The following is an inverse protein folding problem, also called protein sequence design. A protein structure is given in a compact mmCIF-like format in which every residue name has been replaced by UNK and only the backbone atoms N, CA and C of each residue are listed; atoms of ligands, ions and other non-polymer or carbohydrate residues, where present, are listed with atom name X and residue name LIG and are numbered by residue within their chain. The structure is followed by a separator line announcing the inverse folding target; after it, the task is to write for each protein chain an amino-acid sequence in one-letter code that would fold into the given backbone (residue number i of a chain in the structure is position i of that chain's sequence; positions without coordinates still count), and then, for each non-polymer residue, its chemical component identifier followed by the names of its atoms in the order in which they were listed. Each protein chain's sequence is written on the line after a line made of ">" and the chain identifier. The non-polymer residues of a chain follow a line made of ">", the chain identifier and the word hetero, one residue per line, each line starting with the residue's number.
data_IF_614505984821
#
_entry.id   IF_614505984821
#
_cell.length_a   1.000
_cell.length_b   1.000
_cell.length_c   1.000
_cell.angle_alpha   90.00
_cell.angle_beta   90.00
_cell.angle_gamma   90.00
#
_symmetry.space_group_name_H-M   'P 1'
#
loop_
_entity.id
_entity.type
_entity.pdbx_description
1 polymer ?
#
# COMPACT_ATOMS: atom_id res chain seq x y z
N UNK A 1 14.14 -23.71 29.99
CA UNK A 1 15.18 -23.21 29.43
C UNK A 1 15.36 -21.59 29.76
N UNK A 2 16.23 -20.78 30.06
CA UNK A 2 16.39 -19.76 31.06
C UNK A 2 16.26 -19.01 30.98
N UNK A 3 16.20 -17.78 31.30
CA UNK A 3 15.80 -16.60 31.16
C UNK A 3 17.13 -15.50 30.38
N UNK A 4 18.72 -16.07 31.05
CA UNK A 4 19.52 -15.47 30.32
C UNK A 4 19.75 -16.30 28.55
N UNK A 5 19.03 -17.34 28.42
CA UNK A 5 18.98 -17.70 27.19
C UNK A 5 18.49 -17.17 26.45
N UNK A 6 17.04 -16.72 26.67
CA UNK A 6 16.18 -15.98 26.13
C UNK A 6 16.58 -14.36 25.83
N UNK A 7 17.13 -14.02 26.69
CA UNK A 7 17.90 -12.23 26.47
C UNK A 7 19.32 -12.38 25.82
N UNK A 8 19.55 -13.92 25.75
CA UNK A 8 20.80 -13.86 24.89
C UNK A 8 20.44 -13.88 23.50
N UNK A 9 19.19 -14.58 22.93
CA UNK A 9 19.02 -14.49 21.96
C UNK A 9 18.25 -13.62 21.13
N UNK A 10 17.61 -12.72 21.94
CA UNK A 10 16.79 -11.49 21.66
C UNK A 10 17.92 -10.50 21.44
N UNK A 11 19.10 -10.28 22.32
CA UNK A 11 20.36 -9.19 21.85
C UNK A 11 20.81 -9.77 20.75
N UNK A 12 21.15 -11.06 20.32
CA UNK A 12 21.71 -11.52 18.98
C UNK A 12 20.74 -10.72 17.72
N UNK A 13 19.64 -11.15 18.01
CA UNK A 13 18.37 -10.64 16.50
C UNK A 13 18.38 -9.28 16.82
N UNK A 14 18.62 -8.47 17.52
CA UNK A 14 18.49 -7.09 17.37
C UNK A 14 20.25 -6.77 17.44
N UNK A 15 20.98 -7.08 17.10
CA UNK A 15 22.36 -7.08 17.06
C UNK A 15 22.50 -6.84 15.13
N UNK A 16 21.90 -7.96 14.84
CA UNK A 16 22.38 -8.68 13.23
C UNK A 16 20.89 -7.75 13.06
N UNK A 17 20.01 -7.27 13.28
CA UNK A 17 18.77 -6.53 13.10
C UNK A 17 19.42 -4.89 12.50
N UNK A 18 19.99 -4.57 13.76
CA UNK A 18 20.73 -3.29 13.40
C UNK A 18 22.28 -3.07 12.57
N UNK A 19 23.04 -4.23 12.19
CA UNK A 19 24.30 -4.40 11.43
C UNK A 19 23.14 -4.44 10.01
N UNK A 20 22.00 -5.32 9.92
CA UNK A 20 21.56 -5.24 8.42
C UNK A 20 21.14 -3.94 8.23
N UNK A 21 19.90 -2.46 9.67
CA UNK A 21 19.93 -1.38 9.09
C UNK A 21 21.10 -0.84 9.05
N UNK A 22 22.17 -0.54 9.35
CA UNK A 22 23.56 -0.08 8.87
C UNK A 22 24.13 -0.13 8.02
N UNK A 23 24.42 -1.32 7.63
CA UNK A 23 24.59 -2.04 6.21
C UNK A 23 24.10 -1.57 5.19
N UNK A 24 22.78 -1.54 5.20
CA UNK A 24 21.50 -0.84 4.36
C UNK A 24 21.85 0.39 3.99
N UNK A 25 21.63 1.43 5.19
CA UNK A 25 21.91 2.70 5.54
C UNK A 25 23.59 3.23 4.67
N UNK A 26 24.30 1.96 4.67
CA UNK A 26 25.90 2.26 4.19
C UNK A 26 26.10 2.31 2.97
N UNK A 27 25.16 1.28 2.65
CA UNK A 27 24.78 1.06 0.93
C UNK A 27 23.91 1.76 -0.06
N UNK A 28 23.31 2.31 1.01
CA UNK A 28 22.06 3.24 0.42
C UNK A 28 21.75 4.76 0.86
N UNK A 29 22.93 5.37 1.38
CA UNK A 29 22.61 6.42 2.11
C UNK A 29 23.93 7.33 2.14
N UNK A 30 24.54 7.61 1.18
CA UNK A 30 24.82 9.13 1.19
C UNK A 30 26.54 9.38 0.36
N UNK A 31 25.46 9.46 -1.09
CA UNK A 31 26.69 10.86 -1.84
C UNK A 31 26.27 11.96 -2.61
N UNK A 32 26.64 13.06 -1.90
CA UNK A 32 26.47 14.31 -2.17
C UNK A 32 27.30 14.24 -3.83
N UNK A 33 27.21 14.35 -4.83
CA UNK A 33 28.08 14.19 -5.83
C UNK A 33 27.96 15.53 -6.42
N UNK A 34 28.63 16.52 -6.52
CA UNK A 34 29.19 17.92 -6.84
C UNK A 34 30.61 17.64 -7.28
N UNK A 35 31.18 17.58 -7.95
CA UNK A 35 32.29 18.35 -8.90
C UNK A 35 32.73 17.12 -9.85
N UNK A 36 32.59 17.13 -11.17
CA UNK A 36 33.57 17.22 -12.21
C UNK A 36 33.25 17.25 -13.65
N UNK A 37 32.96 17.81 -13.73
CA UNK A 37 32.77 18.42 -15.58
C UNK A 37 33.78 19.16 -15.84
N UNK A 38 34.87 18.84 -16.84
CA UNK A 38 35.77 19.84 -17.48
C UNK A 38 35.23 20.59 -18.27
N UNK A 39 35.59 21.94 -18.66
CA UNK A 39 35.20 22.81 -19.68
C UNK A 39 35.45 22.18 -21.15
N UNK A 40 34.90 22.14 -22.00
CA UNK A 40 35.09 22.22 -23.55
C UNK A 40 35.29 23.85 -24.00
N UNK A 41 36.32 23.90 -24.34
CA UNK A 41 37.13 25.48 -24.94
C UNK A 41 35.67 26.34 -26.14
N UNK A 42 35.30 27.35 -25.48
CA UNK A 42 34.99 28.66 -26.40
C UNK A 42 35.26 29.52 -25.52
N UNK A 43 35.63 31.03 -26.19
CA UNK A 43 35.17 32.18 -25.05
C UNK A 43 36.50 32.97 -24.41
N UNK A 44 38.06 32.96 -24.83
CA UNK A 44 38.86 33.05 -24.07
C UNK A 44 39.05 35.09 -24.65
N UNK A 45 38.13 35.95 -23.37
CA UNK A 45 38.35 36.92 -23.46
C UNK A 45 37.66 38.44 -22.21
N UNK A 46 36.74 37.48 -21.30
CA UNK A 46 36.22 38.40 -20.73
C UNK A 46 36.22 37.50 -19.08
N UNK A 47 37.03 36.53 -19.14
CA UNK A 47 37.40 35.84 -17.86
C UNK A 47 38.49 36.55 -16.77
N UNK A 48 39.42 37.45 -16.92
CA UNK A 48 40.13 38.52 -16.31
C UNK A 48 39.48 39.25 -15.14
N UNK A 49 38.79 39.89 -15.85
CA UNK A 49 37.67 40.76 -14.80
C UNK A 49 36.72 40.42 -13.98
N UNK A 50 36.28 39.19 -14.03
CA UNK A 50 35.52 38.28 -13.48
C UNK A 50 35.87 37.73 -12.34
N UNK A 51 37.51 37.11 -12.62
CA UNK A 51 38.41 36.76 -11.88
C UNK A 51 38.63 37.39 -10.58
N UNK A 52 38.81 38.91 -10.81
CA UNK A 52 39.52 39.79 -9.77
C UNK A 52 38.14 40.39 -9.58
N UNK A 53 37.30 40.55 -9.56
CA UNK A 53 35.90 40.59 -9.20
C UNK A 53 35.64 39.13 -7.73
N UNK A 54 35.69 38.38 -8.31
CA UNK A 54 35.26 36.90 -7.31
C UNK A 54 36.64 37.09 -6.42
N UNK A 55 37.82 37.43 -6.83
CA UNK A 55 38.83 37.57 -5.39
C UNK A 55 38.61 38.74 -4.74
N UNK A 56 37.85 39.95 -5.16
CA UNK A 56 37.94 41.02 -4.49
C UNK A 56 36.53 40.56 -2.91
N UNK A 57 35.73 40.33 -4.06
CA UNK A 57 34.05 39.57 -3.19
C UNK A 57 34.57 38.07 -1.77
N UNK A 58 35.60 37.64 -2.27
CA UNK A 58 36.54 36.24 -1.53
C UNK A 58 37.08 36.85 -0.60
N UNK A 59 37.73 38.11 -0.92
CA UNK A 59 38.36 38.70 0.28
C UNK A 59 37.58 39.66 1.11
N UNK A 60 36.75 40.25 0.98
CA UNK A 60 35.57 40.63 1.34
C UNK A 60 34.58 39.73 2.40
N UNK A 61 34.07 38.67 1.66
CA UNK A 61 33.80 37.76 2.23
C UNK A 61 34.64 36.87 3.68
N UNK A 62 36.02 36.55 3.53
CA UNK A 62 36.92 36.26 4.37
C UNK A 62 37.40 37.25 5.34
N UNK A 63 37.09 38.59 5.13
CA UNK A 63 37.32 39.70 6.06
C UNK A 63 36.16 39.71 7.05
N UNK A 64 35.34 39.61 6.32
CA UNK A 64 33.39 39.45 7.11
C UNK A 64 33.69 38.19 8.53
N UNK A 65 33.78 36.93 7.77
CA UNK A 65 34.32 35.62 8.39
C UNK A 65 35.13 36.27 9.74
N UNK A 66 36.15 37.07 8.79
CA UNK A 66 37.34 37.18 10.16
C UNK A 66 36.96 38.38 11.00
N UNK A 67 36.10 39.20 10.97
CA UNK A 67 35.26 39.70 12.07
C UNK A 67 34.22 39.22 12.64
N UNK A 68 34.60 38.34 13.35
CA UNK A 68 33.46 37.93 14.89
C UNK A 68 32.11 37.41 14.52
N UNK A 69 31.90 37.12 13.15
CA UNK A 69 30.56 36.69 13.21
C UNK A 69 30.02 35.46 14.13
N UNK A 70 30.15 35.75 15.17
CA UNK A 70 29.86 33.84 16.31
C UNK A 70 29.43 32.89 16.02
N UNK A 71 29.78 31.94 16.18
CA UNK A 71 29.02 30.57 15.76
C UNK A 71 27.91 30.07 16.04
N UNK A 72 27.64 30.98 17.09
CA UNK A 72 26.56 30.59 17.61
C UNK A 72 25.43 31.46 17.51
N UNK A 73 25.82 32.47 16.00
CA UNK A 73 24.65 33.16 15.52
C UNK A 73 24.44 32.32 14.43
N UNK A 74 25.35 31.80 13.69
CA UNK A 74 24.82 30.59 12.61
C UNK A 74 24.26 29.73 12.62
N UNK A 75 24.04 29.06 13.92
CA UNK A 75 23.56 28.03 14.63
C UNK A 75 22.06 28.42 14.81
N UNK A 76 22.15 29.77 15.99
CA UNK A 76 20.52 30.19 15.96
C UNK A 76 19.78 30.18 14.64
N UNK A 77 20.61 31.15 13.42
CA UNK A 77 19.67 31.26 12.27
C UNK A 77 19.23 30.07 12.06
N UNK A 78 19.70 28.25 11.43
CA UNK A 78 19.74 27.70 11.10
C UNK A 78 18.27 27.32 11.82
N UNK A 79 18.29 27.25 13.41
CA UNK A 79 17.51 27.10 14.10
C UNK A 79 16.27 27.71 14.21
N UNK A 80 16.14 29.12 13.90
CA UNK A 80 14.99 30.39 13.46
C UNK A 80 14.66 29.87 11.92
N UNK A 81 15.11 29.42 11.03
CA UNK A 81 14.89 29.17 9.96
C UNK A 81 14.29 27.85 10.07
N UNK A 82 14.58 27.19 10.59
CA UNK A 82 13.91 25.81 10.54
C UNK A 82 12.22 25.73 11.38
N UNK A 83 12.65 26.91 12.50
CA UNK A 83 10.84 27.13 13.12
C UNK A 83 10.40 28.02 12.25
N UNK A 84 10.71 28.91 11.39
CA UNK A 84 10.07 29.60 10.41
C UNK A 84 9.50 28.29 9.59
N UNK A 85 9.94 27.73 8.70
CA UNK A 85 9.94 26.57 7.85
C UNK A 85 8.37 26.02 8.48
N UNK A 86 9.07 25.16 9.43
CA UNK A 86 7.61 24.52 10.22
C UNK A 86 6.79 25.33 10.57
N UNK A 87 6.19 26.31 10.80
CA UNK A 87 5.16 27.45 10.64
C UNK A 87 4.82 28.35 9.31
N UNK A 88 5.16 27.95 8.32
CA UNK A 88 5.36 27.98 6.74
C UNK A 88 4.07 26.89 6.53
N UNK A 89 4.83 25.80 6.93
CA UNK A 89 4.23 24.26 6.66
C UNK A 89 2.27 24.54 7.37
N UNK A 90 2.79 24.83 8.75
CA UNK A 90 1.48 24.77 9.83
C UNK A 90 0.31 25.71 9.30
N UNK A 91 1.02 27.12 8.58
CA UNK A 91 0.02 28.36 7.85
C UNK A 91 -0.38 27.79 6.56
N UNK A 92 0.12 26.91 5.54
CA UNK A 92 -0.10 26.10 4.17
C UNK A 92 -1.04 25.49 4.71
N UNK A 93 -1.29 24.83 5.91
CA UNK A 93 -2.36 23.68 5.78
C UNK A 93 -3.35 24.51 6.63
N UNK A 94 -3.41 25.10 7.58
CA UNK A 94 -4.54 26.49 7.90
C UNK A 94 -5.31 27.05 6.75
N UNK A 95 -4.52 27.56 6.07
CA UNK A 95 -5.02 28.19 4.66
C UNK A 95 -5.84 27.17 3.97
N UNK A 96 -5.46 25.63 3.59
CA UNK A 96 -6.53 24.93 3.45
C UNK A 96 -7.48 24.71 3.77
N UNK A 97 -7.34 24.59 5.05
CA UNK A 97 -8.27 24.63 6.06
C UNK A 97 -9.40 25.76 5.88
N UNK A 98 -9.33 27.09 5.99
CA UNK A 98 -10.10 27.78 5.62
C UNK A 98 -10.28 28.19 4.18
N UNK A 99 -9.56 27.63 3.21
CA UNK A 99 -10.33 27.73 2.03
C UNK A 99 -11.38 26.48 1.81
N UNK A 100 -11.54 25.40 2.59
CA UNK A 100 -12.09 24.57 2.66
C UNK A 100 -13.38 25.06 3.26
N UNK A 101 -13.47 25.49 4.27
CA UNK A 101 -14.40 26.62 5.41
C UNK A 101 -15.05 27.13 4.38
N UNK A 102 -14.66 28.32 3.61
CA UNK A 102 -15.35 29.20 2.88
C UNK A 102 -15.73 28.58 1.96
N UNK A 103 -15.50 27.58 1.29
CA UNK A 103 -15.65 26.71 0.27
C UNK A 103 -17.32 26.27 0.44
N UNK A 104 -17.42 25.89 1.74
CA UNK A 104 -18.52 25.22 2.62
C UNK A 104 -19.97 26.33 2.76
N UNK A 105 -19.22 27.55 3.05
CA UNK A 105 -20.58 28.44 3.50
C UNK A 105 -20.78 29.39 2.34
N UNK A 106 -20.36 29.32 1.42
CA UNK A 106 -20.72 30.28 0.66
C UNK A 106 -21.97 29.49 -0.35
N UNK A 107 -22.44 28.39 -0.28
CA UNK A 107 -23.42 27.90 -0.87
C UNK A 107 -24.47 27.21 -0.07
N UNK A 108 -25.96 27.99 -0.06
CA UNK A 108 -26.78 27.88 0.32
C UNK A 108 -27.80 26.84 -0.50
N UNK A 109 -27.34 25.93 -1.40
CA UNK A 109 -27.45 24.63 -2.19
C UNK A 109 -26.58 24.05 -1.35
N UNK A 110 -26.98 22.75 -1.51
CA UNK A 110 -25.89 22.22 -0.77
C UNK A 110 -25.84 20.84 -1.79
N UNK A 111 -24.95 20.97 -2.48
CA UNK A 111 -23.36 20.48 -3.34
C UNK A 111 -22.52 20.41 -2.14
N UNK A 112 -22.92 18.38 -1.81
CA UNK A 112 -22.23 18.22 -1.51
C UNK A 112 -20.63 18.11 -1.65
N UNK A 113 -19.83 18.72 -2.09
CA UNK A 113 -18.56 18.71 -2.53
C UNK A 113 -17.59 17.72 -2.17
N UNK A 114 -16.80 16.63 -3.05
CA UNK A 114 -16.82 15.50 -2.65
C UNK A 114 -15.09 15.63 -2.31
N UNK A 115 -14.50 15.42 -1.57
CA UNK A 115 -13.05 15.32 -1.46
C UNK A 115 -12.49 14.47 -2.09
N UNK A 116 -11.84 14.07 -2.93
CA UNK A 116 -10.53 13.35 -3.92
C UNK A 116 -9.67 13.89 -3.54
N UNK A 117 -8.60 12.77 -3.13
CA UNK A 117 -7.38 12.36 -2.57
C UNK A 117 -6.66 12.03 -3.89
N UNK A 118 -5.31 12.68 -4.43
CA UNK A 118 -4.96 11.98 -5.83
C UNK A 118 -3.26 11.33 -5.34
N UNK A 119 -2.99 10.45 -4.88
CA UNK A 119 -1.77 10.29 -4.25
C UNK A 119 -0.28 9.99 -5.27
N UNK A 120 0.23 10.87 -4.93
CA UNK A 120 2.12 10.47 -5.47
C UNK A 120 1.57 10.82 -7.60
N UNK A 121 0.75 11.63 -7.63
CA UNK A 121 0.69 12.35 -9.31
C UNK A 121 2.07 13.29 -9.53
N UNK A 122 2.65 12.20 -9.80
CA UNK A 122 4.39 12.33 -10.49
C UNK A 122 4.29 13.88 -10.98
N UNK A 123 3.75 14.06 -12.03
CA UNK A 123 4.12 15.21 -12.38
C UNK A 123 2.86 16.41 -12.68
N UNK A 124 1.99 16.13 -12.43
CA UNK A 124 0.30 16.96 -12.07
C UNK A 124 -0.11 17.05 -12.71
N UNK A 125 0.15 16.08 -14.01
CA UNK A 125 -0.91 16.35 -15.38
C UNK A 125 -2.18 15.14 -14.53
N UNK A 126 -1.91 14.62 -14.23
CA UNK A 126 -3.42 13.21 -13.55
C UNK A 126 -4.65 14.57 -12.89
N UNK A 127 -4.00 15.22 -12.21
CA UNK A 127 -4.46 15.92 -11.16
C UNK A 127 -4.95 17.53 -12.21
N UNK A 128 -4.16 17.80 -13.00
CA UNK A 128 -4.92 19.23 -13.89
C UNK A 128 -6.18 18.41 -14.80
N UNK A 129 -5.97 17.35 -15.40
CA UNK A 129 -6.61 16.64 -16.53
C UNK A 129 -8.06 16.87 -15.44
N UNK A 130 -8.28 15.72 -14.37
CA UNK A 130 -9.30 15.39 -13.67
C UNK A 130 -10.24 16.87 -12.90
N UNK A 131 -9.37 17.42 -12.91
CA UNK A 131 -9.96 18.96 -11.64
C UNK A 131 -10.50 19.73 -13.10
N UNK A 132 -9.32 20.02 -14.40
CA UNK A 132 -10.35 20.98 -15.31
C UNK A 132 -11.83 20.36 -15.64
N UNK A 133 -11.99 18.86 -15.79
CA UNK A 133 -13.16 18.38 -16.03
C UNK A 133 -14.20 17.82 -15.19
N UNK A 134 -13.76 17.53 -13.76
CA UNK A 134 -14.56 17.36 -13.29
C UNK A 134 -15.10 19.01 -11.92
N UNK A 135 -15.35 19.95 -12.01
CA UNK A 135 -15.70 20.88 -11.21
C UNK A 135 -16.47 21.06 -9.95
N UNK A 136 -17.22 19.30 -9.76
CA UNK A 136 -17.83 18.70 -8.50
C UNK A 136 -17.31 18.62 -7.56
N UNK A 137 -16.30 18.11 -7.65
CA UNK A 137 -15.45 17.80 -6.45
C UNK A 137 -13.71 18.38 -6.30
N UNK A 138 -13.68 18.35 -5.04
CA UNK A 138 -12.54 19.30 -4.58
C UNK A 138 -11.09 17.89 -4.50
N UNK A 139 -10.29 18.01 -5.24
CA UNK A 139 -8.72 17.53 -5.36
C UNK A 139 -7.77 17.82 -4.61
N UNK A 140 -7.27 16.83 -3.72
CA UNK A 140 -5.92 17.25 -3.19
C UNK A 140 -4.95 16.67 -4.18
N UNK A 141 -4.41 16.74 -4.86
CA UNK A 141 -2.99 16.82 -5.96
C UNK A 141 -1.57 16.60 -4.76
N UNK A 142 -1.52 15.79 -4.76
CA UNK A 142 -0.28 15.42 -3.58
C UNK A 142 0.67 14.98 -4.33
N UNK A 143 1.85 15.37 -4.28
CA UNK A 143 2.89 14.46 -5.08
C UNK A 143 4.42 13.98 -3.89
N UNK A 144 5.50 13.25 -3.96
CA UNK A 144 6.37 12.74 -3.25
C UNK A 144 6.98 13.91 -3.08
N UNK A 145 8.03 14.57 -4.03
CA UNK A 145 9.01 15.54 -3.94
C UNK A 145 8.69 17.14 -3.50
N UNK A 146 9.20 17.06 -2.87
CA UNK A 146 9.44 18.52 -2.07
C UNK A 146 8.89 19.61 -3.49
N UNK A 147 8.60 20.86 -3.05
CA UNK A 147 8.32 22.01 -4.06
C UNK A 147 9.20 22.44 -4.81
N UNK A 148 10.35 22.10 -4.23
CA UNK A 148 11.67 22.91 -4.66
C UNK A 148 12.29 21.29 -5.64
N UNK A 149 12.26 20.56 -5.53
CA UNK A 149 12.41 19.23 -5.74
C UNK A 149 11.96 18.85 -7.52
N UNK A 150 9.87 18.98 -7.32
CA UNK A 150 9.53 18.59 -8.03
C UNK A 150 9.39 19.89 -9.34
N UNK A 151 9.69 21.37 -8.91
CA UNK A 151 9.83 22.48 -9.95
C UNK A 151 11.25 21.86 -10.79
N UNK A 152 12.42 21.74 -10.25
CA UNK A 152 13.73 21.18 -11.06
C UNK A 152 14.02 20.46 -11.19
N UNK A 153 12.98 18.99 -11.11
CA UNK A 153 12.31 17.62 -12.00
C UNK A 153 11.68 18.05 -13.17
N UNK A 154 10.53 18.54 -12.70
CA UNK A 154 9.98 18.49 -13.56
C UNK A 154 9.45 19.74 -15.11
N UNK A 155 10.15 20.88 -14.35
CA UNK A 155 10.06 22.17 -15.35
C UNK A 155 8.26 22.73 -15.17
N UNK A 156 7.83 22.68 -14.14
CA UNK A 156 6.15 22.38 -14.50
C UNK A 156 5.21 23.54 -13.93
N UNK A 157 6.05 24.69 -14.09
CA UNK A 157 5.79 26.02 -13.96
C UNK A 157 4.56 26.43 -14.14
N UNK A 158 4.24 25.96 -15.72
CA UNK A 158 3.17 26.40 -16.04
C UNK A 158 1.74 25.34 -15.50
N UNK A 159 2.04 23.87 -15.11
CA UNK A 159 1.16 23.14 -14.71
C UNK A 159 0.69 23.32 -13.28
N UNK A 160 1.42 24.16 -12.58
CA UNK A 160 1.51 24.72 -11.41
C UNK A 160 0.84 26.11 -11.00
N UNK A 161 0.58 26.73 -12.18
CA UNK A 161 -0.18 27.89 -12.70
C UNK A 161 -1.52 27.73 -12.63
N UNK A 162 -1.51 26.90 -13.92
CA UNK A 162 -3.04 26.09 -14.30
C UNK A 162 -3.68 25.45 -12.86
N UNK A 163 -2.87 24.62 -12.11
CA UNK A 163 -3.50 24.01 -11.04
C UNK A 163 -4.38 25.33 -10.22
N UNK A 164 -3.31 26.02 -9.78
CA UNK A 164 -3.48 27.18 -9.15
C UNK A 164 -4.65 28.26 -9.47
N UNK A 165 -4.85 27.91 -10.27
CA UNK A 165 -5.84 28.76 -11.01
C UNK A 165 -7.24 28.74 -10.87
N UNK A 166 -7.29 27.33 -10.76
CA UNK A 166 -8.90 26.25 -10.57
C UNK A 166 -9.05 26.36 -8.62
N UNK A 167 -10.44 26.79 -8.75
CA UNK A 167 -11.04 26.42 -7.27
C UNK A 167 -11.62 25.63 -6.42
N UNK A 168 -10.93 24.29 -7.41
CA UNK A 168 -11.61 22.99 -7.13
C UNK A 168 -10.03 22.39 -6.70
N UNK A 169 -8.91 22.63 -6.93
CA UNK A 169 -7.81 21.82 -6.77
C UNK A 169 -6.89 22.71 -5.69
N UNK A 170 -6.16 21.46 -5.08
CA UNK A 170 -5.72 21.84 -3.90
C UNK A 170 -4.14 21.19 -4.12
N UNK A 171 -2.70 22.04 -3.81
CA UNK A 171 -1.76 21.09 -3.96
C UNK A 171 -0.86 21.43 -2.76
N UNK A 172 -0.24 20.14 -2.51
CA UNK A 172 0.46 19.27 -1.31
C UNK A 172 1.16 18.45 -1.64
N UNK A 173 2.69 18.91 -1.77
CA UNK A 173 4.06 18.23 -1.51
C UNK A 173 4.75 17.94 -0.50
N UNK A 174 5.64 16.75 -0.44
CA UNK A 174 6.12 16.17 0.51
C UNK A 174 5.51 14.91 1.22
N UNK A 175 4.36 14.48 0.25
CA UNK A 175 3.56 13.59 0.95
C UNK A 175 4.02 12.20 0.89
N UNK A 176 4.53 11.12 1.42
CA UNK A 176 4.94 9.74 1.28
C UNK A 176 3.27 8.81 1.64
N UNK A 177 3.18 8.30 0.52
CA UNK A 177 1.81 7.24 0.13
C UNK A 177 1.88 6.19 1.67
N UNK A 178 2.66 5.65 1.93
CA UNK A 178 3.51 4.72 3.26
C UNK A 178 3.42 5.22 4.27
N UNK A 179 3.04 6.70 4.67
CA UNK A 179 2.96 6.75 6.09
C UNK A 179 1.98 8.93 5.96
N UNK A 180 0.94 8.34 5.68
CA UNK A 180 0.20 9.36 5.46
C UNK A 180 -0.42 10.07 6.76
N UNK A 181 -0.52 11.34 6.76
CA UNK A 181 -1.07 12.03 8.01
C UNK A 181 -2.40 11.65 8.62
N UNK A 182 -2.48 11.40 10.12
CA UNK A 182 -3.54 10.62 11.02
C UNK A 182 -4.70 11.94 10.79
N UNK A 183 -4.17 13.48 10.95
CA UNK A 183 -5.36 14.46 10.15
C UNK A 183 -5.78 14.02 9.43
N UNK A 184 -5.65 13.31 8.40
CA UNK A 184 -6.86 13.06 7.21
C UNK A 184 -7.51 12.19 7.50
N UNK A 185 -7.50 11.36 8.51
CA UNK A 185 -8.67 10.79 8.67
C UNK A 185 -10.30 10.70 8.33
N UNK A 186 -10.69 10.25 7.67
CA UNK A 186 -12.20 10.25 7.25
C UNK A 186 -12.31 11.69 6.04
N UNK A 187 -11.91 11.99 5.62
CA UNK A 187 -11.34 13.59 5.20
C UNK A 187 -11.65 13.30 3.69
N UNK A 188 -11.78 11.93 3.25
CA UNK A 188 -11.67 11.53 1.96
C UNK A 188 -12.71 10.69 1.56
N UNK A 189 -13.59 10.93 0.38
CA UNK A 189 -14.60 9.96 -0.18
C UNK A 189 -14.28 9.07 -1.00
N UNK A 190 -12.78 9.46 -1.89
CA UNK A 190 -12.25 8.71 -3.06
C UNK A 190 -11.02 9.16 -2.99
N UNK A 191 -9.57 7.83 -2.78
CA UNK A 191 -8.76 8.36 -3.23
C UNK A 191 -8.14 7.60 -3.93
N UNK A 192 -7.22 8.29 -4.87
CA UNK A 192 -6.78 7.94 -6.44
C UNK A 192 -5.17 7.61 -6.32
N UNK A 193 -4.77 6.55 -6.90
CA UNK A 193 -3.06 6.38 -6.72
C UNK A 193 -2.99 6.01 -8.38
N UNK A 194 -2.31 6.66 -9.10
CA UNK A 194 -2.25 6.12 -10.74
C UNK A 194 -0.64 5.56 -10.89
N UNK A 195 -0.43 4.09 -11.30
CA UNK A 195 0.85 3.95 -11.36
C UNK A 195 1.98 3.91 -10.45
N UNK A 196 1.75 3.26 -9.06
CA UNK A 196 2.85 3.82 -8.16
C UNK A 196 3.98 3.40 -8.78
N UNK A 197 5.15 3.99 -7.87
CA UNK A 197 6.73 3.80 -8.40
C UNK A 197 7.69 3.46 -7.31
N UNK A 198 8.17 2.70 -6.51
CA UNK A 198 8.86 2.48 -5.50
C UNK A 198 10.24 3.48 -5.56
N UNK A 199 10.68 3.62 -6.65
CA UNK A 199 11.71 4.79 -7.34
C UNK A 199 13.25 3.62 -7.63
N UNK A 200 13.75 4.22 -8.60
CA UNK A 200 15.06 3.40 -8.76
C UNK A 200 14.34 2.66 -9.83
N UNK A 201 15.61 1.32 -9.85
CA UNK A 201 15.32 0.40 -10.50
C UNK A 201 14.29 -0.70 -9.81
N UNK A 202 13.03 -1.14 -10.05
CA UNK A 202 12.04 -1.50 -9.85
C UNK A 202 12.31 -3.24 -9.58
N UNK A 203 11.54 -3.71 -8.66
CA UNK A 203 11.84 -5.08 -8.40
C UNK A 203 10.48 -5.86 -7.99
N UNK A 204 10.00 -6.48 -8.13
CA UNK A 204 8.77 -7.44 -7.68
C UNK A 204 8.69 -6.84 -6.16
N UNK A 205 9.61 -7.35 -5.33
CA UNK A 205 9.72 -7.42 -3.86
C UNK A 205 9.72 -5.53 -3.24
N UNK A 206 10.05 -4.95 -4.07
CA UNK A 206 10.41 -3.26 -3.57
C UNK A 206 8.77 -2.58 -4.01
N UNK A 207 8.17 -3.40 -5.21
CA UNK A 207 6.41 -3.11 -5.57
C UNK A 207 6.09 -3.46 -4.76
N UNK A 208 5.61 -4.83 -4.21
CA UNK A 208 4.71 -5.26 -2.80
C UNK A 208 5.39 -4.70 -1.56
N UNK A 209 6.13 -3.83 -0.99
CA UNK A 209 6.80 -3.49 0.33
C UNK A 209 5.95 -2.01 -0.02
N UNK A 210 6.23 -1.37 -1.16
CA UNK A 210 5.68 -0.29 -1.34
C UNK A 210 4.06 -0.60 -0.84
N UNK A 211 3.04 -1.29 -2.18
CA UNK A 211 2.04 -1.24 -1.78
C UNK A 211 1.35 -1.49 -0.55
N UNK A 212 2.24 -2.41 0.08
CA UNK A 212 1.50 -3.29 1.40
C UNK A 212 1.85 -1.54 2.33
N UNK A 213 3.10 -0.65 2.26
CA UNK A 213 2.94 0.24 2.97
C UNK A 213 1.87 1.48 2.33
N UNK A 214 1.21 1.28 1.25
CA UNK A 214 -0.07 2.33 1.10
C UNK A 214 -0.93 1.65 1.62
N UNK A 215 -1.32 0.55 1.25
CA UNK A 215 -2.60 0.17 2.05
C UNK A 215 -2.50 0.37 3.78
N UNK A 216 -1.51 -0.05 4.45
CA UNK A 216 -1.64 0.16 5.68
C UNK A 216 -1.56 1.77 6.18
N UNK A 217 -1.05 2.65 5.42
CA UNK A 217 -1.55 4.19 5.75
C UNK A 217 -2.54 4.21 5.63
N UNK A 218 -3.09 4.16 4.44
CA UNK A 218 -4.81 4.33 4.16
C UNK A 218 -5.86 3.75 5.31
N UNK A 219 -5.18 2.37 5.60
CA UNK A 219 -6.49 2.04 6.66
C UNK A 219 -6.56 2.78 7.86
N UNK A 220 -5.34 3.91 8.13
CA UNK A 220 -5.68 4.58 9.16
C UNK A 220 -6.36 5.90 8.83
N UNK A 221 -6.39 6.41 7.54
CA UNK A 221 -7.15 7.52 7.13
C UNK A 221 -8.82 7.21 6.83
N UNK A 222 -8.90 5.71 5.68
CA UNK A 222 -10.19 5.72 5.12
C UNK A 222 -11.18 4.99 6.16
N UNK A 223 -12.00 5.52 5.78
CA UNK A 223 -13.80 5.15 6.70
C UNK A 223 -13.94 3.73 5.45
N UNK A 224 -15.17 3.33 6.18
CA UNK A 224 -15.77 2.46 5.61
C UNK A 224 -16.66 2.51 4.14
N UNK A 225 -17.11 3.76 4.17
CA UNK A 225 -17.83 4.58 2.68
C UNK A 225 -16.59 4.87 1.80
N UNK A 226 -15.68 5.28 2.06
CA UNK A 226 -14.18 5.87 1.02
C UNK A 226 -13.91 4.60 0.23
N UNK A 227 -13.68 5.28 -0.94
CA UNK A 227 -13.06 4.08 -2.09
C UNK A 227 -11.36 4.42 -2.63
N UNK A 228 -10.59 3.23 -2.65
CA UNK A 228 -9.45 3.47 -3.09
C UNK A 228 -9.02 2.95 -4.54
N UNK A 229 -8.70 4.05 -5.36
CA UNK A 229 -8.66 3.70 -6.93
C UNK A 229 -7.38 3.46 -6.98
N UNK A 230 -6.62 2.23 -7.42
CA UNK A 230 -5.38 1.64 -8.15
C UNK A 230 -5.64 1.35 -9.19
N UNK A 231 -4.50 2.63 -9.78
CA UNK A 231 -4.49 1.71 -11.23
C UNK A 231 -3.05 1.39 -11.60
N UNK A 232 -2.73 0.12 -12.16
CA UNK A 232 -1.85 -0.84 -12.17
C UNK A 232 -1.63 -0.93 -13.32
N UNK A 233 -0.31 -1.24 -14.17
CA UNK A 233 -0.28 -1.97 -15.74
C UNK A 233 -0.09 -3.13 -15.71
N UNK A 234 -0.60 -3.63 -16.70
CA UNK A 234 -0.96 -4.89 -17.06
C UNK A 234 -0.07 -5.38 -16.30
N UNK A 235 -0.84 -6.97 -15.95
CA UNK A 235 0.08 -8.05 -15.25
C UNK A 235 0.59 -7.64 -14.20
N UNK A 236 0.59 -5.97 -13.38
CA UNK A 236 0.87 -5.86 -12.61
C UNK A 236 0.26 -6.56 -11.12
N UNK A 237 -1.22 -6.31 -11.31
CA UNK A 237 -2.28 -6.51 -10.43
C UNK A 237 -2.35 -8.18 -9.83
N UNK A 238 -1.85 -9.09 -10.90
CA UNK A 238 -1.73 -10.33 -10.45
C UNK A 238 -2.87 -10.71 -10.89
N UNK A 239 -4.19 -9.93 -11.26
CA UNK A 239 -5.37 -10.76 -12.13
C UNK A 239 -5.82 -9.70 -13.37
N UNK A 240 -7.03 -10.20 -13.87
CA UNK A 240 -7.19 -9.89 -15.29
C UNK A 240 -8.51 -9.27 -15.09
N UNK A 241 -9.24 -8.43 -16.04
CA UNK A 241 -10.28 -7.90 -16.14
C UNK A 241 -11.22 -9.27 -16.76
N UNK A 242 -12.01 -9.47 -16.43
CA UNK A 242 -13.13 -10.92 -16.48
C UNK A 242 -14.11 -10.46 -16.73
N UNK A 243 -15.30 -10.99 -17.22
CA UNK A 243 -16.78 -10.36 -17.32
C UNK A 243 -17.72 -11.00 -15.76
N UNK A 244 -17.29 -12.67 -15.69
CA UNK A 244 -18.01 -13.27 -14.36
C UNK A 244 -16.90 -13.28 -13.62
N UNK A 245 -16.82 -13.16 -12.44
CA UNK A 245 -15.91 -13.45 -11.47
C UNK A 245 -16.14 -14.63 -10.87
N UNK A 246 -16.92 -15.02 -10.74
CA UNK A 246 -17.60 -16.98 -10.19
C UNK A 246 -17.45 -17.63 -11.31
N UNK A 247 -16.38 -18.42 -11.01
CA UNK A 247 -15.97 -19.57 -11.54
C UNK A 247 -15.43 -21.43 -10.93
N UNK A 248 -15.98 -22.21 -11.43
CA UNK A 248 -15.80 -23.48 -10.39
C UNK A 248 -14.68 -24.09 -10.43
N UNK A 249 -13.29 -23.48 -10.82
CA UNK A 249 -11.90 -24.01 -11.16
C UNK A 249 -11.42 -22.65 -9.92
N UNK A 250 -10.39 -23.08 -9.32
CA UNK A 250 -9.78 -22.52 -8.18
C UNK A 250 -8.76 -21.08 -9.27
N UNK A 251 -9.41 -20.23 -8.44
CA UNK A 251 -8.40 -18.95 -9.22
C UNK A 251 -6.65 -19.13 -9.76
N UNK A 252 -6.61 -18.70 -10.86
CA UNK A 252 -4.93 -18.87 -11.39
C UNK A 252 -4.88 -17.06 -11.28
N UNK A 253 -4.07 -16.67 -9.92
CA UNK A 253 -3.49 -15.33 -9.75
C UNK A 253 -1.87 -15.61 -10.19
N UNK A 254 -1.07 -14.26 -10.64
CA UNK A 254 -0.34 -14.61 -11.31
C UNK A 254 0.61 -14.49 -10.49
N UNK A 255 1.79 -15.43 -9.97
CA UNK A 255 2.41 -15.27 -8.79
C UNK A 255 3.76 -14.23 -8.80
N UNK A 256 4.40 -14.10 -10.00
CA UNK A 256 5.09 -13.14 -10.57
C UNK A 256 4.49 -11.43 -10.69
N UNK A 257 3.79 -11.25 -9.90
CA UNK A 257 3.40 -9.95 -9.81
C UNK A 257 2.96 -9.51 -8.64
N UNK A 258 2.42 -8.22 -8.78
CA UNK A 258 2.32 -7.31 -7.48
C UNK A 258 1.15 -8.33 -6.11
N UNK A 259 0.55 -8.82 -6.63
CA UNK A 259 -0.62 -9.58 -5.94
C UNK A 259 -1.14 -8.78 -5.22
N UNK A 260 -1.90 -7.55 -5.83
CA UNK A 260 -2.55 -6.44 -5.12
C UNK A 260 -3.79 -6.87 -4.19
N UNK A 261 -4.71 -7.76 -4.90
CA UNK A 261 -5.71 -8.43 -4.47
C UNK A 261 -5.30 -8.91 -2.56
N UNK A 262 -4.51 -9.58 -2.49
CA UNK A 262 -3.74 -10.62 -1.50
C UNK A 262 -3.26 -9.29 -0.44
N UNK A 263 -2.26 -8.34 -1.20
CA UNK A 263 -1.25 -7.43 -0.12
C UNK A 263 -3.09 -6.08 0.22
N UNK A 264 -3.86 -6.05 -0.53
CA UNK A 264 -5.20 -5.76 0.29
C UNK A 264 -5.51 -6.37 1.13
N UNK A 265 -5.81 -7.62 1.02
CA UNK A 265 -6.39 -8.32 2.37
C UNK A 265 -5.91 -8.17 3.25
N UNK A 266 -4.40 -8.06 2.61
CA UNK A 266 -3.66 -8.58 4.14
C UNK A 266 -3.62 -7.76 5.49
N UNK A 267 -4.43 -5.81 4.83
CA UNK A 267 -4.21 -4.86 5.12
C UNK A 267 -5.70 -4.28 5.85
N UNK A 268 -6.64 -5.63 5.49
CA UNK A 268 -8.62 -5.13 5.62
C UNK A 268 -8.92 -4.38 4.75
N UNK A 269 -8.64 -4.69 3.21
CA UNK A 269 -9.39 -3.91 1.93
C UNK A 269 -10.07 -5.87 1.36
N UNK A 270 -11.21 -5.03 0.46
CA UNK A 270 -11.71 -5.98 -0.16
C UNK A 270 -11.52 -5.29 -1.59
N UNK A 271 -11.54 -6.13 -2.13
CA UNK A 271 -11.48 -5.30 -4.17
C UNK A 271 -13.10 -5.55 -4.33
N UNK A 272 -13.63 -4.50 -4.79
CA UNK A 272 -15.24 -3.78 -4.98
C UNK A 272 -15.28 -3.87 -6.48
N UNK A 273 -14.58 -3.47 -7.27
CA UNK A 273 -14.28 -3.07 -9.15
C UNK A 273 -13.08 -3.39 -9.28
N UNK A 274 -13.46 -3.77 -10.76
CA UNK A 274 -12.05 -3.91 -11.61
C UNK A 274 -12.24 -3.33 -13.34
N UNK A 275 -11.98 -2.23 -13.31
CA UNK A 275 -12.05 -1.52 -14.74
C UNK A 275 -10.57 -1.54 -15.42
N UNK A 276 -10.82 -1.45 -16.77
CA UNK A 276 -10.01 -1.03 -17.71
C UNK A 276 -9.33 0.51 -17.23
N UNK A 277 -8.35 1.56 -17.14
CA UNK A 277 -8.05 2.41 -17.22
C UNK A 277 -8.21 2.96 -18.20
N UNK A 278 -9.08 3.94 -18.28
CA UNK A 278 -9.47 4.82 -19.69
C UNK A 278 -8.62 6.12 -19.81
N UNK A 279 -8.08 6.00 -20.58
CA UNK A 279 -7.05 6.66 -21.21
C UNK A 279 -7.53 7.63 -21.63
N UNK A 280 -8.65 7.71 -22.54
CA UNK A 280 -9.49 8.60 -23.54
C UNK A 280 -10.17 9.88 -22.38
N UNK A 281 -10.53 9.77 -21.44
CA UNK A 281 -11.25 10.14 -21.02
C UNK A 281 -9.75 11.18 -19.80
N UNK A 282 -8.46 11.08 -20.09
CA UNK A 282 -7.49 11.55 -19.58
C UNK A 282 -6.44 12.00 -20.43
N UNK A 283 -7.32 12.35 -21.81
CA UNK A 283 -5.83 12.57 -22.89
C UNK A 283 -4.88 13.37 -22.60
N UNK A 284 -4.75 14.47 -21.61
CA UNK A 284 -4.02 15.55 -21.31
C UNK A 284 -3.18 14.61 -20.00
N UNK A 285 -3.60 13.63 -19.63
CA UNK A 285 -2.56 13.35 -18.56
C UNK A 285 -1.16 12.20 -19.14
N UNK A 286 -0.46 12.21 -19.08
CA UNK A 286 0.90 12.38 -19.48
C UNK A 286 2.10 11.16 -18.18
N UNK A 287 1.39 9.98 -18.02
CA UNK A 287 2.42 9.22 -16.89
C UNK A 287 3.81 9.44 -16.98
N UNK A 288 4.40 9.87 -15.82
CA UNK A 288 5.89 9.89 -15.54
C UNK A 288 6.43 8.40 -14.75
N UNK A 289 6.73 7.78 -15.16
CA UNK A 289 7.17 6.70 -14.64
C UNK A 289 8.37 6.46 -14.10
N UNK A 290 9.68 6.56 -14.22
CA UNK A 290 10.75 6.61 -13.93
C UNK A 290 11.08 7.87 -13.07
N UNK A 291 11.59 7.62 -12.26
CA UNK A 291 12.21 8.90 -11.21
C UNK A 291 12.95 9.89 -11.97
N UNK A 292 13.75 9.51 -12.73
CA UNK A 292 14.79 10.86 -13.91
C UNK A 292 14.60 10.75 -15.06
N UNK A 293 13.28 10.15 -15.95
CA UNK A 293 13.35 10.38 -17.39
C UNK A 293 11.66 10.51 -17.65
N UNK A 294 11.62 11.37 -18.60
CA UNK A 294 10.19 12.02 -19.19
C UNK A 294 9.70 10.66 -19.93
N UNK A 295 9.53 9.53 -19.71
CA UNK A 295 9.28 8.55 -19.96
C UNK A 295 8.14 7.83 -19.35
N UNK A 296 7.10 7.92 -19.61
CA UNK A 296 5.58 7.21 -19.56
C UNK A 296 5.55 5.21 -19.12
N UNK A 297 5.14 4.72 -18.57
CA UNK A 297 4.74 3.59 -18.25
C UNK A 297 3.62 3.09 -19.88
N UNK A 298 3.39 2.10 -20.02
CA UNK A 298 2.88 1.69 -21.07
C UNK A 298 1.39 1.68 -20.56
N UNK A 299 0.08 2.42 -20.48
CA UNK A 299 -1.23 2.35 -19.62
C UNK A 299 -2.61 2.51 -20.32
N UNK A 300 -2.03 1.78 -22.10
CA UNK A 300 -3.19 1.67 -22.93
C UNK A 300 -3.87 0.47 -22.49
N UNK A 301 -3.05 -0.38 -21.46
CA UNK A 301 -4.50 -1.96 -20.86
C UNK A 301 -4.40 -1.97 -19.31
N UNK A 302 -3.87 -0.85 -19.01
CA UNK A 302 -3.90 -0.63 -17.44
C UNK A 302 -5.09 -0.94 -16.36
N UNK A 303 -5.43 -1.82 -15.36
CA UNK A 303 -6.52 -1.85 -14.62
C UNK A 303 -6.64 -0.79 -13.77
N UNK A 304 -7.62 -0.46 -13.25
CA UNK A 304 -8.41 0.63 -12.34
C UNK A 304 -8.83 -0.55 -11.20
N UNK A 305 -7.89 -0.93 -10.09
CA UNK A 305 -9.07 -1.98 -9.09
C UNK A 305 -9.41 -0.91 -7.87
N UNK A 306 -10.61 -0.96 -7.81
CA UNK A 306 -11.29 -0.49 -6.76
C UNK A 306 -11.17 -1.23 -5.35
N UNK A 307 -10.57 -0.87 -4.09
CA UNK A 307 -11.13 -1.43 -2.87
C UNK A 307 -11.87 -0.17 -2.05
N UNK A 308 -11.91 -1.03 -1.24
CA UNK A 308 -13.21 -0.58 -0.32
C UNK A 308 -12.30 -1.06 1.35
N UNK A 309 -12.49 -0.34 2.51
CA UNK A 309 -11.49 -0.75 3.57
C UNK A 309 -12.92 -1.57 4.39
N UNK A 310 -12.31 -2.72 4.91
CA UNK A 310 -13.28 -3.99 5.89
C UNK A 310 -12.61 -4.07 6.60
N UNK A 311 -12.54 -3.47 8.30
CA UNK A 311 -12.29 -3.43 9.19
C UNK A 311 -12.85 -5.19 9.72
N UNK A 312 -11.73 -6.35 9.55
CA UNK A 312 -12.39 -7.68 10.41
C UNK A 312 -11.19 -7.97 10.99
N UNK A 313 -10.02 -7.47 10.88
CA UNK A 313 -8.62 -8.02 11.34
C UNK A 313 -9.09 -8.85 13.31
N UNK A 314 -9.94 -8.63 13.12
CA UNK A 314 -10.18 -9.18 14.64
C UNK A 314 -11.58 -10.00 14.80
N UNK A 315 -11.81 -10.37 13.87
CA UNK A 315 -13.32 -11.29 13.52
C UNK A 315 -12.93 -12.29 14.10
N UNK A 316 -14.00 -13.16 14.05
CA UNK A 316 -13.71 -14.92 14.79
C UNK A 316 -14.07 -15.65 13.89
N UNK A 317 -13.98 -16.62 13.52
CA UNK A 317 -14.56 -17.95 12.83
C UNK A 317 -15.93 -17.70 12.98
N UNK A 318 -16.88 -17.52 14.09
CA UNK A 318 -18.35 -17.47 14.21
C UNK A 318 -18.45 -16.10 13.26
N UNK A 319 -17.74 -14.90 13.17
CA UNK A 319 -18.15 -13.65 12.47
C UNK A 319 -17.89 -14.24 11.22
N UNK A 320 -17.04 -14.62 10.81
CA UNK A 320 -16.67 -14.97 9.40
C UNK A 320 -17.97 -15.60 8.58
N UNK A 321 -18.61 -16.54 9.63
CA UNK A 321 -19.54 -18.03 9.23
C UNK A 321 -20.74 -17.51 8.97
N UNK A 322 -21.06 -15.58 10.13
CA UNK A 322 -22.16 -15.03 9.78
C UNK A 322 -22.02 -14.18 8.82
N UNK A 323 -21.16 -13.43 8.47
CA UNK A 323 -21.03 -12.73 7.76
C UNK A 323 -20.85 -12.89 6.11
N UNK A 324 -20.27 -14.37 5.82
CA UNK A 324 -20.14 -14.83 4.60
C UNK A 324 -21.84 -15.92 4.48
N UNK A 325 -22.65 -15.57 4.07
CA UNK A 325 -23.78 -15.62 3.54
C UNK A 325 -24.45 -15.61 2.48
N UNK A 326 -24.58 -16.36 1.73
CA UNK A 326 -25.37 -16.88 0.11
C UNK A 326 -24.27 -17.90 -0.51
N UNK A 327 -25.58 -18.45 -0.46
CA UNK A 327 -25.03 -20.03 -1.39
C UNK A 327 -24.51 -19.86 -2.95
N UNK A 328 -23.29 -19.46 -3.09
CA UNK A 328 -22.65 -19.46 -4.47
C UNK A 328 -21.40 -20.14 -3.93
N UNK A 329 -21.82 -21.43 -5.00
CA UNK A 329 -20.98 -23.08 -5.51
C UNK A 329 -19.83 -21.88 -6.33
N UNK A 330 -18.57 -22.17 -5.57
CA UNK A 330 -17.43 -22.47 -6.47
C UNK A 330 -16.04 -20.83 -6.14
N UNK A 331 -15.73 -20.51 -6.59
CA UNK A 331 -14.91 -19.33 -6.17
C UNK A 331 -14.91 -18.05 -6.86
N UNK A 332 -14.53 -17.35 -6.19
CA UNK A 332 -14.67 -15.67 -6.95
C UNK A 332 -13.14 -15.25 -7.26
N UNK A 333 -12.39 -15.25 -8.78
CA UNK A 333 -11.66 -14.79 -9.23
C UNK A 333 -10.92 -13.29 -8.56
N UNK A 334 -11.63 -12.49 -8.14
CA UNK A 334 -11.61 -11.14 -7.63
C UNK A 334 -10.80 -11.19 -6.09
N UNK A 335 -10.97 -12.49 -5.46
CA UNK A 335 -11.07 -12.88 -3.85
C UNK A 335 -9.50 -13.33 -3.61
N UNK A 336 -8.74 -13.05 -2.50
CA UNK A 336 -7.80 -14.02 -2.14
C UNK A 336 -8.07 -15.15 -1.91
N UNK A 337 -6.79 -16.51 -2.27
CA UNK A 337 -7.83 -17.42 -1.19
C UNK A 337 -6.06 -18.27 -0.93
N UNK A 338 -6.46 -19.28 0.34
CA UNK A 338 -5.77 -19.53 1.11
C UNK A 338 -5.53 -20.84 1.53
N UNK A 339 -4.69 -21.48 1.57
CA UNK A 339 -4.59 -23.11 1.56
C UNK A 339 -4.40 -23.70 2.95
N UNK A 340 -4.66 -24.59 3.55
CA UNK A 340 -4.21 -25.35 4.69
C UNK A 340 -4.51 -26.17 4.89
N UNK A 341 -4.09 -27.61 5.44
CA UNK A 341 -3.97 -28.84 5.72
C UNK A 341 -4.73 -29.46 7.63
N UNK A 342 -5.64 -30.22 7.02
CA UNK A 342 -5.90 -31.07 8.54
C UNK A 342 -5.55 -32.35 8.39
N UNK A 343 -5.37 -33.00 9.54
CA UNK A 343 -4.92 -34.38 9.49
C UNK A 343 -6.02 -35.06 10.45
N UNK A 344 -6.94 -36.33 9.93
CA UNK A 344 -7.35 -36.97 10.76
C UNK A 344 -6.85 -38.52 10.87
N UNK A 345 -7.06 -38.87 11.81
CA UNK A 345 -6.90 -40.23 12.22
C UNK A 345 -8.33 -40.75 12.55
N UNK A 346 -8.76 -42.24 11.93
CA UNK A 346 -10.22 -43.05 11.66
C UNK A 346 -9.75 -44.20 12.99
N UNK A 347 -10.70 -44.50 13.62
CA UNK A 347 -10.82 -45.22 14.68
C UNK A 347 -11.45 -46.31 14.90
N UNK A 348 -12.49 -46.04 13.67
CA UNK A 348 -13.64 -47.28 12.76
C UNK A 348 -13.37 -47.19 11.50
N UNK A 349 -14.25 -47.56 10.91
CA UNK A 349 -14.29 -47.56 9.13
C UNK A 349 -13.63 -45.78 8.67
N UNK A 350 -13.33 -45.88 7.78
CA UNK A 350 -12.73 -44.85 7.17
C UNK A 350 -14.03 -44.08 6.00
N UNK A 351 -14.86 -44.93 5.79
CA UNK A 351 -16.06 -44.10 5.07
C UNK A 351 -16.84 -43.50 6.40
N UNK A 352 -17.48 -43.92 7.40
CA UNK A 352 -17.41 -43.28 8.46
C UNK A 352 -16.92 -42.18 8.91
N UNK A 353 -15.81 -42.07 9.52
CA UNK A 353 -14.63 -40.76 10.02
C UNK A 353 -14.52 -40.22 8.63
N UNK A 354 -14.70 -40.38 7.55
CA UNK A 354 -14.47 -39.45 6.88
C UNK A 354 -16.25 -38.48 6.32
N UNK A 355 -16.65 -39.23 6.49
CA UNK A 355 -18.18 -38.41 6.80
C UNK A 355 -18.44 -37.48 7.83
N UNK A 356 -17.83 -37.98 9.01
CA UNK A 356 -18.05 -37.07 10.27
C UNK A 356 -16.77 -36.20 10.10
N UNK A 357 -15.63 -36.21 9.43
CA UNK A 357 -14.55 -34.90 9.78
C UNK A 357 -15.53 -34.01 8.60
N UNK A 358 -16.22 -34.50 7.57
CA UNK A 358 -16.33 -33.45 6.51
C UNK A 358 -17.78 -32.62 6.71
N UNK A 359 -18.51 -33.58 7.51
CA UNK A 359 -19.92 -32.92 8.77
C UNK A 359 -19.17 -31.71 9.58
N UNK A 360 -18.32 -32.00 10.43
CA UNK A 360 -17.79 -31.23 11.25
C UNK A 360 -16.95 -29.91 10.79
N UNK A 361 -16.47 -30.14 9.90
CA UNK A 361 -15.34 -28.86 9.23
C UNK A 361 -16.79 -27.99 8.36
N UNK A 362 -17.38 -28.45 7.37
CA UNK A 362 -18.55 -28.14 7.00
C UNK A 362 -19.46 -27.14 8.13
N UNK A 363 -19.89 -28.08 9.13
CA UNK A 363 -21.01 -26.91 9.88
C UNK A 363 -20.34 -26.18 10.68
N UNK A 364 -18.85 -25.99 11.01
CA UNK A 364 -18.08 -25.18 12.11
C UNK A 364 -17.51 -23.89 11.10
N UNK A 365 -17.03 -24.17 9.68
CA UNK A 365 -16.60 -23.34 8.77
C UNK A 365 -17.57 -22.97 8.26
N UNK A 366 -19.02 -22.82 7.47
CA UNK A 366 -19.89 -22.54 6.93
C UNK A 366 -19.28 -22.35 5.72
N UNK A 367 -20.02 -20.53 4.70
CA UNK A 367 -19.57 -20.53 3.69
C UNK A 367 -17.66 -20.00 3.24
N UNK A 368 -17.00 -19.42 4.67
CA UNK A 368 -15.70 -19.22 4.37
C UNK A 368 -15.39 -20.00 4.10
N UNK A 369 -15.50 -21.62 3.89
CA UNK A 369 -14.91 -23.04 3.04
C UNK A 369 -15.26 -22.93 2.10
N UNK A 370 -14.34 -22.71 1.32
CA UNK A 370 -14.67 -22.46 -0.58
C UNK A 370 -14.21 -24.00 -0.70
N UNK A 371 -13.76 -24.87 -0.69
CA UNK A 371 -13.39 -26.03 -1.08
C UNK A 371 -12.62 -27.10 0.16
N UNK A 372 -12.97 -28.20 0.30
CA UNK A 372 -12.24 -29.11 0.78
C UNK A 372 -11.85 -30.66 0.03
N UNK A 373 -10.45 -31.05 -0.05
CA UNK A 373 -10.03 -31.90 -0.79
C UNK A 373 -9.16 -32.47 -0.15
N UNK A 374 -9.47 -34.40 -0.22
CA UNK A 374 -8.69 -35.27 0.40
C UNK A 374 -6.95 -35.25 -0.84
N UNK A 375 -6.20 -35.36 0.13
CA UNK A 375 -4.64 -35.39 -0.31
C UNK A 375 -4.17 -36.50 -0.69
N UNK A 376 -4.94 -37.21 -1.16
CA UNK A 376 -4.83 -38.73 -1.53
C UNK A 376 -3.25 -39.25 -1.64
N UNK A 377 -2.36 -38.57 -2.08
CA UNK A 377 -0.91 -38.92 -1.95
C UNK A 377 -0.38 -38.92 -1.22
N UNK A 378 -0.67 -38.60 0.17
CA UNK A 378 -0.36 -38.15 1.62
C UNK A 378 -1.15 -38.81 2.56
N UNK A 379 -2.04 -40.16 2.09
CA UNK A 379 -2.61 -41.45 2.31
C UNK A 379 -1.35 -41.94 3.63
N UNK A 380 -1.84 -42.29 4.75
CA UNK A 380 -0.90 -43.02 6.05
C UNK A 380 -1.19 -43.69 6.88
N UNK A 381 -0.50 -44.60 7.43
CA UNK A 381 -1.27 -44.78 8.99
C UNK A 381 -0.49 -44.91 10.61
N UNK A 382 -0.82 -44.17 10.70
CA UNK A 382 -0.47 -44.03 12.51
C UNK A 382 0.08 -45.58 13.14
N UNK A 383 1.75 -45.52 13.10
CA UNK A 383 1.85 -46.62 13.71
C UNK A 383 1.82 -47.07 15.19
N UNK A 384 1.03 -46.51 16.12
CA UNK A 384 0.88 -46.95 17.24
C UNK A 384 -0.33 -46.24 18.07
N UNK A 385 -2.00 -46.35 17.94
CA UNK A 385 -2.42 -47.69 17.28
C UNK A 385 -2.17 -47.41 16.08
N UNK A 386 -2.53 -48.45 15.11
CA UNK A 386 -2.29 -48.76 13.55
C UNK A 386 -3.93 -47.79 13.29
N UNK A 387 -3.91 -46.80 13.48
CA UNK A 387 -5.03 -46.02 12.25
C UNK A 387 -5.10 -45.28 11.22
N UNK A 388 -5.69 -45.37 9.76
CA UNK A 388 -5.76 -44.91 9.12
C UNK A 388 -6.12 -43.17 9.22
N UNK A 389 -4.76 -42.18 8.55
CA UNK A 389 -4.50 -41.16 8.21
C UNK A 389 -4.81 -40.24 7.41
N UNK A 390 -6.00 -39.58 7.41
CA UNK A 390 -6.39 -38.81 5.98
C UNK A 390 -6.10 -36.91 6.11
N UNK A 391 -5.86 -37.02 5.33
CA UNK A 391 -5.06 -35.26 5.21
C UNK A 391 -6.22 -34.28 4.22
N UNK A 392 -6.72 -33.75 4.75
CA UNK A 392 -7.59 -33.24 3.97
C UNK A 392 -7.39 -31.37 3.92
N UNK A 393 -6.94 -30.80 2.54
CA UNK A 393 -6.75 -29.46 1.93
C UNK A 393 -7.77 -28.60 2.08
N UNK A 394 -8.16 -27.66 3.18
CA UNK A 394 -8.95 -26.60 3.21
C UNK A 394 -8.26 -25.56 2.37
N UNK A 395 -9.08 -25.38 1.31
CA UNK A 395 -9.38 -23.74 0.77
C UNK A 395 -10.27 -22.47 1.50
N UNK A 396 -9.93 -21.87 1.89
CA UNK A 396 -10.39 -20.55 2.52
C UNK A 396 -10.52 -19.36 1.52
N UNK A 397 -11.38 -18.92 1.21
CA UNK A 397 -11.77 -17.74 0.23
C UNK A 397 -13.23 -17.20 1.42
N UNK A 398 -13.09 -15.70 1.00
CA UNK A 398 -13.94 -14.96 1.85
C UNK A 398 -14.15 -14.10 0.69
N UNK A 399 -15.85 -13.81 0.54
CA UNK A 399 -16.05 -12.92 -1.04
C UNK A 399 -16.44 -11.35 -0.18
N UNK A 400 -17.12 -11.24 1.06
CA UNK A 400 -17.37 -9.82 1.48
C UNK A 400 -16.45 -9.77 2.26
N UNK A 401 -15.76 -10.21 3.56
CA UNK A 401 -14.59 -10.19 4.29
C UNK A 401 -13.45 -10.46 3.25
N UNK A 402 -12.07 -9.77 3.33
CA UNK A 402 -11.73 -9.88 3.31
C UNK A 402 -10.59 -10.74 4.02
N UNK A 403 -9.70 -11.85 3.08
CA UNK A 403 -9.18 -12.96 3.91
C UNK A 403 -7.83 -12.51 3.79
N UNK A 404 -6.65 -12.22 4.90
CA UNK A 404 -5.21 -12.33 4.54
C UNK A 404 -4.62 -13.20 4.96
N UNK A 405 -3.84 -13.73 5.05
CA UNK A 405 -2.58 -14.83 5.31
C UNK A 405 -2.67 -15.07 7.01
N UNK A 406 -2.27 -13.69 7.92
CA UNK A 406 -2.47 -14.17 9.32
C UNK A 406 -4.25 -14.13 9.83
N UNK A 407 -4.87 -14.17 9.31
CA UNK A 407 -6.16 -13.80 9.36
C UNK A 407 -6.67 -15.72 9.41
N UNK A 408 -6.33 -15.80 8.14
CA UNK A 408 -6.62 -17.37 7.66
C UNK A 408 -6.12 -18.46 8.42
N UNK A 409 -4.76 -18.20 9.04
CA UNK A 409 -4.02 -18.55 10.18
C UNK A 409 -5.03 -18.77 11.25
N UNK A 410 -5.29 -17.36 12.07
CA UNK A 410 -5.92 -17.93 13.24
C UNK A 410 -7.44 -18.51 12.89
N UNK A 411 -8.32 -18.05 12.10
CA UNK A 411 -9.46 -18.93 11.77
C UNK A 411 -9.63 -20.69 11.44
N UNK A 412 -8.49 -21.01 10.59
CA UNK A 412 -8.12 -22.24 11.20
C UNK A 412 -7.64 -22.86 12.17
N UNK A 413 -6.94 -21.98 13.07
CA UNK A 413 -6.32 -22.46 14.09
C UNK A 413 -7.63 -22.91 15.31
N UNK A 414 -8.57 -21.79 15.05
CA UNK A 414 -10.30 -21.91 15.72
C UNK A 414 -11.06 -22.84 15.06
N UNK A 415 -10.81 -23.06 13.91
CA UNK A 415 -11.22 -24.34 13.53
C UNK A 415 -11.14 -25.60 14.34
N UNK A 416 -9.63 -25.41 13.96
CA UNK A 416 -9.22 -26.72 14.68
C UNK A 416 -9.68 -26.88 16.44
N UNK A 417 -9.08 -26.16 17.22
CA UNK A 417 -9.65 -25.77 18.88
C UNK A 417 -11.14 -26.65 18.95
N UNK A 418 -12.42 -26.03 17.89
CA UNK A 418 -13.47 -26.12 17.79
C UNK A 418 -14.01 -27.76 17.35
N UNK A 419 -13.26 -28.41 16.16
CA UNK A 419 -12.81 -29.69 16.11
C UNK A 419 -13.06 -30.78 16.99
N UNK A 420 -11.93 -30.46 17.69
CA UNK A 420 -11.39 -31.13 19.01
C UNK A 420 -12.61 -31.09 20.08
N UNK A 421 -12.72 -30.09 20.50
CA UNK A 421 -13.35 -29.49 21.20
C UNK A 421 -15.18 -31.15 20.81
N UNK A 422 -15.74 -30.49 19.87
CA UNK A 422 -16.44 -31.27 19.06
C UNK A 422 -16.69 -32.66 19.18
N UNK A 423 -15.09 -33.55 18.65
CA UNK A 423 -14.49 -34.82 19.15
C UNK A 423 -14.87 -35.46 20.22
N UNK A 424 -14.49 -34.41 21.02
CA UNK A 424 -14.45 -34.84 22.90
C UNK A 424 -15.97 -34.95 23.41
N UNK A 425 -16.28 -33.92 23.35
CA UNK A 425 -17.71 -33.84 23.77
C UNK A 425 -18.91 -34.75 22.84
N UNK A 426 -18.75 -34.97 22.03
CA UNK A 426 -19.60 -36.31 21.41
C UNK A 426 -19.02 -37.10 21.02
N UNK A 427 -18.16 -37.64 22.02
CA UNK A 427 -17.19 -39.08 21.72
C UNK A 427 -16.68 -39.60 20.70
N UNK A 428 -16.59 -38.63 19.67
CA UNK A 428 -16.75 -39.31 18.10
C UNK A 428 -15.19 -39.95 17.69
N UNK A 429 -15.69 -41.07 17.20
CA UNK A 429 -14.51 -42.54 16.50
C UNK A 429 -13.43 -41.35 15.51
N UNK A 430 -12.99 -40.62 15.77
CA UNK A 430 -12.01 -39.46 14.93
C UNK A 430 -10.69 -39.00 15.97
N UNK A 431 -9.81 -38.64 15.59
CA UNK A 431 -8.74 -37.71 16.11
C UNK A 431 -8.26 -36.65 14.90
N UNK A 432 -8.35 -35.59 15.42
CA UNK A 432 -7.19 -34.85 14.78
C UNK A 432 -5.91 -34.55 15.16
N UNK A 433 -4.87 -34.39 14.36
CA UNK A 433 -3.79 -34.19 14.87
C UNK A 433 -2.92 -32.97 14.46
#
# INVERSE_FOLDING_TARGET
>A
MSVEGLLSEVRHFNAHALEVAHGEQLHYGGKRVFSDVKPGCSGAQKGSELKEAVGHAKCHAEKAVNKGGNSGDVSQLQQEHSALVKKVDQLASLVAELQLEISTFKKGQVMINRHVLILGDGNLSFSLAIASSDPGNIYFATVFDSREEFIRKYHADDTLAALGALKNAVLVFGVDATDLPARWCNQFHTIIMNFPHPGGKTNLRKSKILLTGIFKSLHTIMNNDARFLLSLATGQSGIEKVENPWISELPTHKKDSWQAIYLGAEEGFVLDSVEIFDTERFKSYKSSGYKETKKGFNNREGLTLGFKKCDNQQESLEDFRRAETGANSGFNYYRPFYTQDLSFLFKESEIHGERLAMDLIKSLSGNCLAEITEVESLRSICPDPPLPNRIYRIIWQGWKLPMGREMCGRIHEELRCRIEERIEQEELPIVLT
#
